data_IF_998851070306
#
_entry.id   IF_998851070306
#
_cell.length_a   1.000
_cell.length_b   1.000
_cell.length_c   1.000
_cell.angle_alpha   90.00
_cell.angle_beta   90.00
_cell.angle_gamma   90.00
#
_symmetry.space_group_name_H-M   'P 1'
#
loop_
_entity.id
_entity.type
_entity.pdbx_description
1 polymer ?
#
# COMPACT_ATOMS: atom_id res chain seq x y z
N UNK A 1 -0.19 -4.56 3.87
CA UNK A 1 -0.42 -3.41 5.03
C UNK A 1 0.01 -2.70 5.18
N UNK A 2 1.35 -2.21 5.68
CA UNK A 2 1.77 -0.92 5.57
C UNK A 2 1.41 -0.02 4.81
N UNK A 3 0.03 -0.02 3.47
CA UNK A 3 -0.07 1.12 2.63
C UNK A 3 -1.11 1.27 3.03
N UNK A 4 -2.00 0.32 4.18
CA UNK A 4 -3.15 0.49 4.64
C UNK A 4 -3.05 1.27 5.89
N UNK A 5 -2.37 1.14 6.80
CA UNK A 5 -1.59 1.90 7.71
C UNK A 5 -1.14 2.87 7.64
N UNK A 6 -0.22 3.26 6.61
CA UNK A 6 0.18 4.36 5.94
C UNK A 6 -1.49 5.77 5.72
N UNK A 7 -2.34 5.44 5.19
CA UNK A 7 -3.09 5.81 4.47
C UNK A 7 -4.38 6.37 5.15
N UNK A 8 -4.39 5.50 6.97
CA UNK A 8 -5.33 5.99 7.89
C UNK A 8 -4.09 7.11 8.81
N UNK A 9 -3.08 6.88 8.92
CA UNK A 9 -2.18 8.22 9.40
C UNK A 9 -2.52 9.52 8.74
N UNK A 10 -2.33 9.36 7.11
CA UNK A 10 -3.05 10.57 6.27
C UNK A 10 -4.26 10.73 6.61
N UNK A 11 -4.90 10.44 7.69
CA UNK A 11 -6.28 10.59 7.56
C UNK A 11 -7.19 10.27 6.74
N UNK A 12 -7.60 8.88 6.17
CA UNK A 12 -8.06 8.10 5.45
C UNK A 12 -9.65 7.79 6.97
N UNK A 13 -10.36 8.08 6.05
CA UNK A 13 -11.80 7.92 6.90
C UNK A 13 -12.43 6.54 7.40
N UNK A 14 -12.27 5.88 5.71
CA UNK A 14 -12.73 4.52 5.66
C UNK A 14 -11.58 4.29 4.83
N UNK A 15 -11.81 2.71 4.59
CA UNK A 15 -11.01 1.74 3.74
C UNK A 15 -12.42 0.66 2.81
N UNK A 16 -12.60 0.75 1.47
CA UNK A 16 -13.24 -0.32 0.57
C UNK A 16 -12.14 -1.16 0.18
N UNK A 17 -12.09 -2.27 0.62
CA UNK A 17 -11.05 -3.77 0.01
C UNK A 17 -11.41 -3.27 -1.49
N UNK A 18 -10.48 -4.61 -2.38
CA UNK A 18 -10.09 -4.52 -3.91
C UNK A 18 -11.13 -5.85 -3.73
N UNK A 19 -12.05 -6.35 -5.11
CA UNK A 19 -12.69 -7.07 -5.36
C UNK A 19 -11.67 -8.36 -5.17
N UNK A 20 -12.26 -9.24 -4.18
CA UNK A 20 -11.59 -11.17 -3.96
C UNK A 20 -12.44 -11.69 -3.91
N UNK A 21 -12.30 -12.72 -4.22
CA UNK A 21 -12.49 -14.25 -3.60
C UNK A 21 -12.29 -15.30 -2.95
N UNK A 22 -11.22 -14.76 -1.79
CA UNK A 22 -10.23 -15.50 -0.96
C UNK A 22 -10.94 -14.70 0.62
N UNK A 23 -11.77 -15.50 1.05
CA UNK A 23 -12.12 -15.24 2.71
C UNK A 23 -10.98 -15.14 3.53
N UNK A 24 -9.65 -15.99 3.57
CA UNK A 24 -8.90 -16.09 4.02
C UNK A 24 -8.00 -14.36 4.19
N UNK A 25 -7.87 -13.85 2.92
CA UNK A 25 -6.89 -12.51 2.57
C UNK A 25 -8.59 -11.57 3.13
N UNK A 26 -9.50 -11.63 3.18
CA UNK A 26 -10.65 -10.90 3.50
C UNK A 26 -10.39 -10.61 5.12
N UNK A 27 -10.36 -11.64 6.21
CA UNK A 27 -10.13 -12.01 7.29
C UNK A 27 -9.06 -11.47 7.88
N UNK A 28 -7.73 -11.68 6.86
CA UNK A 28 -6.30 -11.40 7.48
C UNK A 28 -6.39 -9.93 7.77
N UNK A 29 -7.13 -9.24 6.50
CA UNK A 29 -6.67 -7.87 6.31
C UNK A 29 -8.05 -6.97 7.59
N UNK A 30 -9.11 -7.54 7.78
CA UNK A 30 -9.85 -7.35 9.14
C UNK A 30 -8.96 -7.57 10.71
N UNK A 31 -8.32 -8.44 10.46
CA UNK A 31 -7.73 -8.94 11.81
C UNK A 31 -6.19 -8.21 12.00
N UNK A 32 -5.83 -7.71 10.92
CA UNK A 32 -4.79 -6.20 10.76
C UNK A 32 -4.72 -5.53 11.21
N UNK A 33 -5.76 -4.79 10.78
CA UNK A 33 -6.96 -3.82 11.17
C UNK A 33 -6.69 -3.57 12.88
N UNK A 34 -7.51 -4.70 13.72
CA UNK A 34 -7.56 -4.92 14.67
C UNK A 34 -6.23 -4.99 15.81
N UNK A 35 -5.29 -5.74 15.04
CA UNK A 35 -4.27 -5.94 15.99
C UNK A 35 -3.28 -4.82 15.99
N UNK A 36 -3.35 -4.02 14.91
CA UNK A 36 -2.47 -2.99 15.12
C UNK A 36 -3.63 -1.26 15.42
N UNK A 37 -4.14 -1.91 15.91
CA UNK A 37 -5.09 -0.33 16.45
C UNK A 37 -5.41 0.65 15.49
N UNK A 38 -5.57 0.38 13.85
CA UNK A 38 -6.08 1.33 13.20
C UNK A 38 -7.44 1.13 13.05
N UNK A 39 -7.86 2.53 13.22
CA UNK A 39 -9.23 2.96 14.11
C UNK A 39 -9.98 3.63 12.41
N UNK A 40 -10.34 2.45 11.54
CA UNK A 40 -10.83 3.08 10.47
C UNK A 40 -12.34 2.00 9.86
N UNK A 41 -13.52 2.14 9.48
CA UNK A 41 -13.96 1.28 9.46
C UNK A 41 -13.61 0.32 8.08
N UNK A 42 -13.44 -0.93 7.50
CA UNK A 42 -13.59 -1.35 6.53
C UNK A 42 -14.73 -1.76 5.66
N UNK A 43 -14.92 -1.85 4.45
CA UNK A 43 -16.28 -2.16 3.65
C UNK A 43 -15.35 -2.97 2.64
N UNK A 44 -16.25 -4.50 2.72
CA UNK A 44 -15.76 -5.22 1.25
C UNK A 44 -16.07 -5.18 0.23
N UNK A 45 -15.48 -5.17 -0.66
CA UNK A 45 -15.94 -5.35 -1.80
C UNK A 45 -16.40 -6.64 -2.47
N UNK A 46 -17.83 -6.53 -3.29
CA UNK A 46 -18.31 -7.74 -3.51
C UNK A 46 -19.54 -7.61 -4.77
N UNK A 47 -18.44 -7.73 -6.19
CA UNK A 47 -18.39 -7.79 -7.52
C UNK A 47 -19.57 -9.01 -7.42
N UNK A 48 -21.02 -8.66 -8.32
CA UNK A 48 -21.50 -9.96 -9.06
C UNK A 48 -21.29 -9.98 -9.57
N UNK A 49 -20.63 -11.68 -9.70
CA UNK A 49 -19.95 -12.05 -10.41
C UNK A 49 -20.85 -12.81 -12.03
N UNK A 50 -20.22 -12.48 -13.33
CA UNK A 50 -20.59 -13.50 -14.45
C UNK A 50 -19.97 -13.95 -15.25
N UNK A 51 -19.75 -15.30 -15.72
CA UNK A 51 -19.32 -16.35 -16.75
C UNK A 51 -18.21 -14.84 -17.64
N UNK A 52 -19.10 -13.96 -18.31
CA UNK A 52 -18.22 -12.85 -19.01
C UNK A 52 -17.17 -12.36 -17.89
N UNK A 53 -17.44 -12.23 -17.55
CA UNK A 53 -16.49 -11.01 -15.97
C UNK A 53 -15.70 -12.06 -15.40
N UNK A 54 -16.11 -13.62 -15.01
CA UNK A 54 -14.94 -14.78 -14.57
C UNK A 54 -13.83 -14.28 -15.83
N UNK A 55 -14.37 -14.67 -16.90
CA UNK A 55 -12.90 -14.71 -17.80
C UNK A 55 -12.46 -14.08 -18.30
N UNK A 56 -12.83 -12.26 -18.07
CA UNK A 56 -12.33 -10.83 -18.33
C UNK A 56 -11.15 -10.81 -16.84
N UNK A 57 -11.44 -11.23 -15.83
CA UNK A 57 -10.82 -11.19 -14.56
C UNK A 57 -9.70 -12.39 -14.81
N UNK A 58 -10.07 -13.19 -15.27
CA UNK A 58 -8.65 -14.28 -15.10
C UNK A 58 -7.89 -14.36 -16.21
N UNK A 59 -8.26 -13.77 -17.44
CA UNK A 59 -7.42 -13.85 -18.51
C UNK A 59 -6.36 -12.22 -18.36
N UNK A 60 -7.29 -10.98 -18.52
CA UNK A 60 -6.51 -9.44 -18.87
C UNK A 60 -6.22 -9.33 -17.75
N UNK A 61 -6.51 -9.61 -16.32
CA UNK A 61 -6.20 -9.09 -14.85
C UNK A 61 -6.44 -7.39 -15.01
N UNK A 62 -6.77 -7.25 -14.05
CA UNK A 62 -7.50 -5.69 -13.93
C UNK A 62 -6.45 -6.04 -11.83
N UNK A 63 -5.21 -4.87 -12.46
CA UNK A 63 -4.78 -5.35 -11.17
C UNK A 63 -5.07 -5.09 -9.74
N UNK A 64 -5.27 -5.84 -8.83
CA UNK A 64 -4.96 -6.17 -7.52
C UNK A 64 -6.91 -7.38 -7.27
N UNK A 65 -7.02 -7.50 -8.65
CA UNK A 65 -8.29 -8.23 -8.84
C UNK A 65 -7.81 -9.82 -9.11
N UNK A 66 -7.86 -10.74 -8.89
CA UNK A 66 -7.59 -12.34 -9.00
C UNK A 66 -9.56 -12.89 -8.89
N UNK A 67 -9.08 -13.97 -10.06
CA UNK A 67 -10.24 -14.39 -10.49
C UNK A 67 -9.26 -15.97 -10.36
N UNK A 68 -9.32 -17.06 -9.80
CA UNK A 68 -8.73 -18.67 -10.27
C UNK A 68 -9.49 -18.92 -11.43
N UNK A 69 -8.50 -19.79 -11.66
CA UNK A 69 -9.15 -21.05 -13.33
C UNK A 69 -10.12 -21.93 -12.65
N UNK A 70 -10.14 -22.16 -11.45
CA UNK A 70 -11.18 -23.00 -10.86
C UNK A 70 -12.53 -22.37 -10.62
N UNK A 71 -12.34 -21.04 -10.05
CA UNK A 71 -13.90 -19.76 -9.70
C UNK A 71 -14.54 -19.80 -11.94
N UNK A 72 -13.82 -19.49 -12.57
CA UNK A 72 -14.27 -19.12 -13.88
C UNK A 72 -14.44 -20.62 -14.49
N UNK A 73 -14.15 -21.78 -14.60
CA UNK A 73 -14.60 -23.04 -14.53
C UNK A 73 -16.24 -23.17 -14.41
N UNK A 74 -15.96 -23.26 -12.79
CA UNK A 74 -16.92 -23.20 -12.15
C UNK A 74 -18.61 -22.41 -12.87
N UNK A 75 -17.82 -20.28 -12.70
CA UNK A 75 -18.68 -19.86 -13.80
C UNK A 75 -18.92 -20.14 -15.04
N UNK A 76 -18.43 -20.55 -15.22
CA UNK A 76 -18.73 -21.25 -16.93
C UNK A 76 -19.36 -22.74 -17.20
N UNK A 77 -19.78 -23.44 -16.27
CA UNK A 77 -20.65 -24.54 -16.10
C UNK A 77 -21.72 -23.70 -15.95
N UNK A 78 -22.11 -22.89 -14.32
CA UNK A 78 -23.35 -22.65 -14.22
C UNK A 78 -23.84 -21.61 -15.54
N UNK A 79 -22.81 -20.76 -16.12
CA UNK A 79 -23.76 -20.06 -17.46
C UNK A 79 -24.45 -21.39 -18.22
N UNK A 80 -24.16 -22.44 -18.05
CA UNK A 80 -25.34 -23.45 -19.10
C UNK A 80 -26.55 -23.77 -18.90
N UNK A 81 -26.96 -23.24 -17.43
CA UNK A 81 -28.31 -23.10 -16.66
C UNK A 81 -28.86 -22.12 -17.66
N UNK A 82 -30.25 -22.60 -17.47
CA UNK A 82 -31.47 -21.76 -17.99
C UNK A 82 -31.42 -20.06 -17.93
N UNK A 83 -31.22 -19.90 -16.31
CA UNK A 83 -31.08 -18.71 -15.85
C UNK A 83 -29.15 -17.94 -16.23
N UNK A 84 -28.40 -18.38 -17.28
CA UNK A 84 -27.21 -17.83 -17.43
C UNK A 84 -26.31 -17.75 -15.56
N UNK A 85 -26.68 -19.02 -14.96
CA UNK A 85 -25.80 -18.90 -13.64
C UNK A 85 -26.11 -17.59 -12.87
N UNK A 86 -27.79 -17.22 -13.15
CA UNK A 86 -27.62 -15.57 -12.08
C UNK A 86 -28.06 -16.21 -10.93
N UNK A 87 -28.41 -17.15 -10.70
CA UNK A 87 -28.80 -17.82 -9.29
C UNK A 87 -27.53 -17.94 -8.40
N UNK A 88 -26.50 -19.02 -8.64
CA UNK A 88 -25.29 -19.24 -8.51
C UNK A 88 -24.72 -17.68 -7.95
N UNK A 89 -24.35 -16.98 -9.13
CA UNK A 89 -23.53 -15.48 -8.79
C UNK A 89 -24.55 -14.91 -8.00
N UNK A 90 -25.33 -14.73 -7.69
CA UNK A 90 -26.34 -14.56 -6.57
C UNK A 90 -26.20 -14.89 -5.45
N UNK A 91 -26.12 -16.29 -5.34
CA UNK A 91 -25.48 -16.94 -4.34
C UNK A 91 -24.63 -16.08 -3.96
N UNK A 92 -23.45 -16.29 -4.39
CA UNK A 92 -22.30 -16.48 -4.38
C UNK A 92 -21.59 -14.66 -3.92
N UNK A 93 -22.52 -13.97 -4.04
CA UNK A 93 -22.53 -12.65 -4.00
C UNK A 93 -23.00 -12.53 -2.49
N UNK A 94 -23.89 -13.20 -2.04
CA UNK A 94 -24.86 -13.13 -1.15
C UNK A 94 -24.00 -13.91 0.08
N UNK A 95 -23.13 -15.07 -0.39
CA UNK A 95 -22.07 -16.00 1.04
C UNK A 95 -21.38 -14.71 0.95
N UNK A 96 -20.32 -13.74 0.15
CA UNK A 96 -19.26 -13.11 0.40
C UNK A 96 -20.27 -11.52 1.50
N UNK A 97 -21.37 -11.37 1.18
CA UNK A 97 -21.45 -10.29 2.21
C UNK A 97 -21.82 -10.72 3.79
N UNK A 98 -22.37 -12.26 3.59
CA UNK A 98 -22.50 -12.74 5.44
C UNK A 98 -21.02 -13.11 5.58
N UNK A 99 -20.11 -13.18 4.57
CA UNK A 99 -18.64 -13.70 5.62
C UNK A 99 -18.17 -12.53 5.84
N UNK A 100 -18.09 -10.93 5.25
CA UNK A 100 -17.69 -10.07 5.28
C UNK A 100 -18.57 -9.19 6.87
N UNK A 101 -19.87 -9.90 6.75
CA UNK A 101 -20.41 -9.51 7.96
C UNK A 101 -19.89 -10.29 9.38
N UNK A 102 -19.62 -11.89 9.00
CA UNK A 102 -19.27 -12.17 10.35
C UNK A 102 -17.71 -11.87 10.80
N UNK A 103 -17.07 -11.61 9.62
CA UNK A 103 -15.59 -10.96 9.88
C UNK A 103 -15.60 -9.66 10.96
N UNK A 104 -17.03 -8.78 10.16
CA UNK A 104 -16.92 -7.17 10.95
C UNK A 104 -16.48 -6.53 10.29
N UNK A 105 -16.40 -6.63 8.72
CA UNK A 105 -16.64 -5.45 8.48
C UNK A 105 -17.84 -4.45 8.37
N UNK A 106 -17.48 -2.99 8.41
CA UNK A 106 -18.98 -2.22 8.56
C UNK A 106 -19.52 -2.30 7.41
N UNK A 107 -20.02 -3.04 6.57
CA UNK A 107 -20.67 -2.99 5.39
C UNK A 107 -19.97 -3.75 4.25
N UNK A 108 -21.00 -3.78 2.79
CA UNK A 108 -20.45 -4.60 1.98
C UNK A 108 -20.56 -3.36 0.24
N UNK A 109 -19.05 -3.22 -0.44
CA UNK A 109 -19.61 -2.55 -1.24
C UNK A 109 -19.70 -3.01 -2.72
N UNK A 110 -20.80 -3.00 -2.58
CA UNK A 110 -21.94 -4.08 -4.09
C UNK A 110 -21.56 -3.17 -5.06
N UNK A 111 -20.52 -3.88 -6.66
CA UNK A 111 -20.35 -3.63 -7.75
C UNK A 111 -20.85 -4.30 -8.57
N UNK A 112 -20.91 -4.17 -10.04
CA UNK A 112 -21.13 -4.77 -11.54
C UNK A 112 -21.93 -4.26 -11.83
N UNK A 113 -23.15 -4.85 -13.07
CA UNK A 113 -24.62 -4.16 -13.60
C UNK A 113 -25.63 -4.82 -12.95
N UNK A 114 -26.13 -4.95 -11.70
CA UNK A 114 -26.99 -5.24 -11.31
C UNK A 114 -27.98 -4.35 -11.40
N UNK A 115 -29.68 -5.10 -11.30
CA UNK A 115 -31.04 -4.45 -11.31
C UNK A 115 -30.98 -4.13 -10.23
N UNK A 116 -31.48 -3.02 -9.31
CA UNK A 116 -32.29 -2.53 -7.88
C UNK A 116 -32.98 -3.95 -7.27
N UNK A 117 -33.87 -4.72 -7.74
CA UNK A 117 -34.39 -5.93 -7.86
C UNK A 117 -33.33 -7.17 -7.45
N UNK A 118 -32.11 -7.11 -8.33
CA UNK A 118 -31.63 -7.93 -8.12
C UNK A 118 -30.91 -8.14 -6.81
N UNK A 119 -30.10 -6.72 -6.50
CA UNK A 119 -29.54 -6.24 -5.05
C UNK A 119 -30.54 -6.62 -3.94
N UNK A 120 -31.73 -6.14 -4.17
CA UNK A 120 -32.18 -6.72 -3.06
C UNK A 120 -32.75 -8.43 -2.29
N UNK A 121 -32.85 -9.16 -3.58
CA UNK A 121 -32.93 -10.35 -3.36
C UNK A 121 -31.72 -11.06 -3.25
N UNK A 122 -30.53 -10.46 -3.26
CA UNK A 122 -28.85 -10.62 -2.85
C UNK A 122 -28.72 -10.11 -1.15
N UNK A 123 -29.42 -9.66 -1.00
CA UNK A 123 -29.58 -9.10 0.53
C UNK A 123 -29.98 -9.45 1.85
N UNK A 124 -31.94 -10.03 0.83
CA UNK A 124 -32.32 -10.84 1.71
C UNK A 124 -31.90 -12.02 1.71
N UNK A 125 -31.31 -13.09 0.81
CA UNK A 125 -30.42 -13.95 0.93
C UNK A 125 -29.46 -13.68 2.21
N UNK A 126 -28.59 -13.01 1.82
CA UNK A 126 -27.63 -12.89 2.99
C UNK A 126 -28.28 -12.65 4.37
N UNK A 127 -28.91 -11.87 4.51
CA UNK A 127 -30.03 -11.83 6.04
C UNK A 127 -30.68 -12.82 6.40
N UNK A 128 -30.69 -14.50 5.31
CA UNK A 128 -31.72 -15.30 5.64
C UNK A 128 -31.08 -16.54 6.53
N UNK A 129 -29.26 -16.35 6.22
CA UNK A 129 -28.20 -17.05 6.43
C UNK A 129 -27.73 -17.16 7.91
N UNK A 130 -27.80 -18.38 8.86
CA UNK A 130 -27.14 -18.31 10.15
C UNK A 130 -26.24 -17.41 10.70
N UNK A 131 -26.25 -17.01 11.89
CA UNK A 131 -25.00 -16.29 12.60
C UNK A 131 -23.88 -17.07 12.07
N UNK A 132 -23.65 -18.35 12.18
CA UNK A 132 -22.53 -18.85 11.85
C UNK A 132 -21.82 -19.68 10.59
N UNK A 133 -23.28 -19.49 9.43
CA UNK A 133 -23.08 -20.22 8.30
C UNK A 133 -21.85 -19.37 7.77
N UNK A 134 -21.45 -18.18 7.67
CA UNK A 134 -20.52 -17.59 6.92
C UNK A 134 -18.87 -18.28 7.39
N UNK A 135 -18.88 -19.12 8.30
CA UNK A 135 -17.48 -19.55 9.03
C UNK A 135 -17.30 -20.91 7.62
N UNK A 136 -18.89 -21.37 7.15
CA UNK A 136 -18.77 -23.11 6.20
C UNK A 136 -18.35 -22.16 4.53
N UNK A 137 -19.34 -20.64 4.82
CA UNK A 137 -18.88 -20.23 3.14
C UNK A 137 -17.82 -19.68 3.48
N UNK A 138 -16.49 -19.19 4.18
CA UNK A 138 -15.48 -19.24 3.94
C UNK A 138 -14.50 -19.67 3.35
N UNK A 139 -14.67 -21.21 4.07
CA UNK A 139 -14.09 -22.45 3.07
C UNK A 139 -14.53 -22.99 1.95
N UNK A 140 -15.79 -22.32 1.68
CA UNK A 140 -16.29 -22.55 -0.14
C UNK A 140 -15.77 -21.60 -1.11
N UNK A 141 -15.77 -20.17 -0.19
CA UNK A 141 -15.01 -19.12 -1.05
C UNK A 141 -13.86 -18.73 -0.72
N UNK A 142 -12.22 -20.13 -1.14
CA UNK A 142 -11.43 -19.67 -0.77
C UNK A 142 -10.39 -19.83 -1.85
N UNK A 143 -10.35 -19.13 -3.27
CA UNK A 143 -10.41 -19.06 -4.44
C UNK A 143 -8.56 -18.15 -4.76
N UNK A 144 -8.07 -18.45 -3.87
CA UNK A 144 -6.46 -17.97 -3.94
C UNK A 144 -5.65 -18.01 -4.91
N UNK A 145 -5.16 -16.99 -5.18
CA UNK A 145 -3.73 -16.69 -5.87
C UNK A 145 -2.82 -18.17 -5.40
N UNK A 146 -1.86 -18.48 -6.72
CA UNK A 146 -0.43 -19.35 -7.02
C UNK A 146 0.39 -18.19 -6.35
N UNK A 147 1.03 -18.66 -4.95
CA UNK A 147 1.90 -18.17 -4.21
C UNK A 147 1.29 -17.12 -3.16
N UNK A 148 0.25 -17.03 -3.11
CA UNK A 148 -0.37 -15.84 -2.53
C UNK A 148 0.11 -15.51 -1.10
N UNK A 149 0.39 -14.63 -0.57
CA UNK A 149 0.92 -13.78 0.66
C UNK A 149 -0.08 -14.32 1.52
N UNK A 150 0.48 -14.57 2.82
CA UNK A 150 -0.42 -14.66 3.84
C UNK A 150 0.17 -14.00 4.86
N UNK A 151 -0.02 -12.63 5.74
CA UNK A 151 0.35 -11.96 6.99
C UNK A 151 0.37 -13.10 8.18
N UNK A 152 -0.53 -13.43 8.11
CA UNK A 152 -1.10 -14.79 9.61
C UNK A 152 -1.32 -16.06 9.32
N UNK A 153 -0.81 -16.99 9.91
CA UNK A 153 -0.48 -18.42 9.60
C UNK A 153 -2.63 -18.44 9.09
N UNK A 154 -2.62 -19.67 8.98
CA UNK A 154 -3.22 -20.75 8.58
C UNK A 154 -4.26 -21.11 10.06
N UNK A 155 -5.55 -20.65 10.27
CA UNK A 155 -6.51 -20.87 11.03
C UNK A 155 -6.69 -22.65 10.89
N UNK A 156 -7.89 -22.90 11.88
CA UNK A 156 -8.30 -24.81 11.82
C UNK A 156 -9.08 -24.64 10.42
N UNK A 157 -9.88 -23.54 9.67
CA UNK A 157 -10.77 -23.16 9.03
C UNK A 157 -10.12 -22.52 7.95
N UNK A 158 -9.90 -23.27 6.66
CA UNK A 158 -8.97 -23.08 5.60
C UNK A 158 -9.42 -21.53 4.84
N UNK A 159 -10.14 -21.38 5.31
CA UNK A 159 -10.86 -19.83 4.46
C UNK A 159 -10.27 -18.86 5.73
N UNK A 160 -9.81 -18.94 6.68
CA UNK A 160 -9.65 -18.10 7.69
C UNK A 160 -7.94 -18.31 8.36
N UNK A 161 -7.10 -17.02 8.42
CA UNK A 161 -6.21 -16.94 9.55
C UNK A 161 -6.19 -17.04 10.75
N UNK A 162 -5.38 -17.73 11.20
CA UNK A 162 -5.23 -17.87 13.18
C UNK A 162 -4.83 -16.28 13.44
N UNK A 163 -4.39 -16.54 14.63
CA UNK A 163 -4.10 -15.38 15.17
C UNK A 163 -2.58 -14.68 15.20
N UNK A 164 -1.86 -15.92 14.57
CA UNK A 164 -0.42 -15.79 14.88
C UNK A 164 0.20 -15.37 13.39
N UNK A 165 1.42 -14.51 13.70
CA UNK A 165 1.84 -13.93 12.36
C UNK A 165 2.69 -15.08 11.73
N UNK A 166 2.57 -14.99 10.38
CA UNK A 166 3.22 -15.97 9.47
C UNK A 166 5.06 -16.10 10.06
N UNK A 167 5.68 -17.05 10.74
CA UNK A 167 6.91 -17.36 10.94
C UNK A 167 7.67 -17.15 9.69
N UNK A 168 6.91 -17.96 7.74
CA UNK A 168 7.73 -17.91 7.23
C UNK A 168 7.81 -16.96 6.53
N UNK A 169 7.35 -15.85 6.68
CA UNK A 169 7.34 -14.47 6.37
C UNK A 169 8.66 -13.64 7.20
N UNK A 170 8.62 -14.20 8.28
CA UNK A 170 9.98 -13.56 9.21
C UNK A 170 11.54 -14.56 8.30
N UNK A 171 11.10 -15.77 8.21
CA UNK A 171 12.51 -16.05 7.70
C UNK A 171 12.42 -15.92 6.36
N UNK A 172 11.41 -15.58 5.48
CA UNK A 172 11.90 -15.17 4.36
C UNK A 172 12.35 -13.68 3.63
N UNK A 173 12.58 -12.57 5.26
CA UNK A 173 13.70 -11.74 5.19
C UNK A 173 14.79 -11.29 4.55
N UNK A 174 15.40 -12.83 4.38
CA UNK A 174 16.92 -12.70 3.66
C UNK A 174 16.78 -12.94 2.18
N UNK A 175 15.55 -12.60 1.87
CA UNK A 175 15.57 -13.33 0.38
C UNK A 175 14.33 -12.42 -0.34
N UNK A 176 14.94 -11.66 -0.99
CA UNK A 176 14.36 -10.32 -1.22
C UNK A 176 13.85 -10.79 -2.99
N UNK A 177 12.19 -10.27 -2.82
CA UNK A 177 11.61 -10.45 -4.35
C UNK A 177 12.19 -10.90 -5.41
N UNK A 178 13.31 -9.89 -5.68
CA UNK A 178 14.52 -9.91 -6.43
C UNK A 178 15.33 -10.82 -6.64
N UNK A 179 15.63 -11.29 -6.01
CA UNK A 179 16.45 -12.58 -5.78
C UNK A 179 16.47 -13.96 -7.09
N UNK A 180 15.41 -14.16 -7.27
CA UNK A 180 14.99 -14.65 -8.58
C UNK A 180 15.34 -14.26 -10.14
N UNK A 181 16.12 -13.11 -9.64
CA UNK A 181 16.93 -12.72 -10.44
C UNK A 181 18.47 -12.66 -10.12
N UNK A 182 19.46 -13.78 -11.14
CA UNK A 182 20.48 -13.88 -11.24
C UNK A 182 21.39 -12.45 -10.35
N UNK A 183 21.77 -12.77 -9.28
CA UNK A 183 22.62 -11.45 -8.69
C UNK A 183 22.44 -11.23 -7.16
N UNK A 184 23.86 -10.84 -6.38
CA UNK A 184 23.71 -10.72 -5.14
C UNK A 184 22.93 -9.50 -5.31
N UNK A 185 21.99 -8.92 -4.79
CA UNK A 185 21.42 -8.05 -4.37
C UNK A 185 21.98 -7.47 -3.41
N UNK A 186 23.58 -7.03 -3.48
CA UNK A 186 23.90 -5.96 -2.06
C UNK A 186 23.33 -4.55 -1.77
N UNK A 187 22.94 -4.27 -0.48
CA UNK A 187 23.19 -2.57 -0.61
C UNK A 187 23.40 -1.67 -1.60
N UNK A 188 22.92 -1.09 -2.13
CA UNK A 188 23.68 0.05 -3.04
C UNK A 188 24.10 0.79 -2.30
N UNK A 189 25.50 1.43 -2.43
CA UNK A 189 26.17 2.43 -1.51
C UNK A 189 25.63 3.71 -1.37
N UNK A 190 24.61 4.10 -2.60
CA UNK A 190 23.57 5.28 -2.03
C UNK A 190 23.06 5.45 -0.84
N UNK A 191 22.44 3.85 -0.45
CA UNK A 191 21.33 4.00 0.38
C UNK A 191 22.51 3.85 2.02
N UNK A 192 23.38 3.40 2.00
CA UNK A 192 24.37 3.38 3.22
C UNK A 192 24.67 4.84 3.19
N UNK A 193 25.04 5.44 2.32
CA UNK A 193 26.11 6.58 1.91
C UNK A 193 24.68 7.79 2.69
N UNK A 194 23.45 7.67 1.97
CA UNK A 194 22.56 8.52 2.35
C UNK A 194 22.02 8.10 3.97
N UNK A 195 21.94 6.93 4.28
CA UNK A 195 21.65 6.64 5.77
C UNK A 195 22.53 7.62 6.64
N UNK A 196 23.73 6.94 6.49
CA UNK A 196 24.77 7.56 7.06
C UNK A 196 24.37 9.22 7.53
N UNK A 197 25.09 9.44 6.24
CA UNK A 197 24.52 11.67 6.10
C UNK A 197 23.68 12.12 6.58
N UNK A 198 22.47 11.34 6.24
CA UNK A 198 21.19 11.66 7.00
C UNK A 198 21.26 11.67 8.94
N UNK A 199 21.58 10.57 9.20
CA UNK A 199 21.60 10.68 10.86
C UNK A 199 22.44 11.11 11.48
N UNK A 200 23.45 12.04 10.78
CA UNK A 200 24.39 12.67 11.42
C UNK A 200 24.18 14.25 11.03
N UNK A 201 23.19 14.43 9.66
CA UNK A 201 23.09 15.62 9.46
C UNK A 201 21.76 16.30 9.33
N UNK A 202 20.71 15.27 9.18
CA UNK A 202 19.78 15.57 9.07
C UNK A 202 18.32 15.27 10.45
N UNK A 203 19.16 14.50 11.61
CA UNK A 203 18.42 14.28 12.63
C UNK A 203 18.14 15.67 13.47
N UNK A 204 17.37 15.66 13.97
CA UNK A 204 17.23 17.35 14.75
C UNK A 204 18.15 17.67 16.06
N UNK A 205 18.27 16.39 16.51
CA UNK A 205 19.24 16.33 17.81
C UNK A 205 20.61 16.50 17.49
N UNK A 206 20.93 16.24 16.21
CA UNK A 206 22.46 16.18 15.62
C UNK A 206 23.29 16.93 16.31
N UNK A 207 24.37 17.15 16.09
CA UNK A 207 25.34 18.39 16.37
C UNK A 207 24.94 19.27 14.94
N UNK A 208 25.41 18.04 13.64
CA UNK A 208 25.81 18.03 12.57
C UNK A 208 24.01 19.49 12.00
N UNK A 209 22.80 19.01 12.51
CA UNK A 209 21.66 19.67 12.19
C UNK A 209 21.55 21.12 12.41
N UNK A 210 22.19 21.06 14.18
CA UNK A 210 22.47 22.33 15.03
C UNK A 210 23.52 23.52 14.37
N UNK A 211 24.53 22.41 13.89
CA UNK A 211 25.19 23.53 13.01
C UNK A 211 24.75 23.97 11.65
N UNK A 212 24.25 23.29 10.73
CA UNK A 212 23.68 23.59 9.21
C UNK A 212 22.80 24.44 9.68
N UNK A 213 21.44 24.53 10.51
CA UNK A 213 20.91 25.33 11.01
C UNK A 213 21.25 26.39 11.05
N UNK A 214 22.36 27.14 11.90
CA UNK A 214 23.14 28.21 11.64
C UNK A 214 23.72 28.78 9.89
N UNK A 215 24.44 28.15 9.54
CA UNK A 215 25.07 28.28 8.54
C UNK A 215 23.94 28.68 7.36
N UNK A 216 22.80 27.43 7.41
CA UNK A 216 21.49 27.99 6.08
C UNK A 216 21.20 29.23 6.82
N UNK A 217 20.92 29.60 8.20
CA UNK A 217 20.63 30.87 8.01
C UNK A 217 21.57 32.31 7.74
N UNK A 218 22.63 32.03 7.80
CA UNK A 218 23.80 33.07 7.48
C UNK A 218 23.60 33.14 5.91
N UNK A 219 23.37 31.93 5.15
CA UNK A 219 23.82 32.15 3.88
C UNK A 219 22.47 32.55 2.97
N UNK A 220 21.21 32.34 3.58
CA UNK A 220 20.24 33.38 2.79
C UNK A 220 20.05 34.64 3.44
N UNK A 221 20.98 35.27 4.10
CA UNK A 221 21.33 36.48 4.18
C UNK A 221 21.83 37.01 3.03
N UNK A 222 22.22 36.19 1.79
CA UNK A 222 22.88 36.32 0.24
C UNK A 222 22.29 35.95 -0.54
N UNK A 223 21.72 36.26 -1.40
CA UNK A 223 20.81 35.62 -2.67
C UNK A 223 22.39 35.03 -3.38
N UNK A 224 23.35 34.84 -3.23
CA UNK A 224 24.89 34.54 -4.02
C UNK A 224 25.30 33.66 -3.41
N UNK A 225 25.10 33.80 -2.29
CA UNK A 225 25.78 32.40 -1.58
C UNK A 225 24.61 30.95 -1.41
N UNK A 226 23.68 31.49 -0.86
CA UNK A 226 22.29 30.87 -1.22
C UNK A 226 22.31 30.13 -2.58
N UNK A 227 22.40 30.66 -3.65
CA UNK A 227 22.58 30.51 -4.74
C UNK A 227 23.47 29.11 -5.03
N UNK A 228 25.22 29.64 -4.17
CA UNK A 228 25.63 28.54 -4.64
C UNK A 228 25.68 27.26 -3.82
N UNK A 229 25.32 27.47 -2.26
CA UNK A 229 24.69 25.79 -1.31
C UNK A 229 23.68 25.48 -2.52
N UNK A 230 22.34 25.55 -2.79
CA UNK A 230 21.80 25.00 -3.98
C UNK A 230 22.67 24.60 -4.98
N UNK A 231 23.31 25.06 -5.62
CA UNK A 231 23.84 24.45 -6.66
C UNK A 231 25.20 23.51 -6.18
N UNK A 232 25.56 23.51 -5.05
CA UNK A 232 26.74 22.55 -4.60
C UNK A 232 25.46 21.27 -3.87
N UNK A 233 24.32 21.23 -3.45
CA UNK A 233 23.13 20.25 -3.34
C UNK A 233 22.92 19.90 -4.58
N UNK A 234 22.80 20.44 -5.23
CA UNK A 234 22.10 19.73 -6.85
C UNK A 234 23.09 18.79 -7.35
N UNK A 235 24.25 19.53 -7.36
CA UNK A 235 25.39 18.78 -7.96
C UNK A 235 25.76 17.69 -7.31
N UNK A 236 25.59 17.32 -6.02
CA UNK A 236 26.04 16.12 -5.09
C UNK A 236 25.09 15.15 -5.52
N UNK A 237 23.54 15.74 -5.33
CA UNK A 237 22.05 14.90 -5.42
C UNK A 237 21.95 14.21 -7.21
N UNK A 238 21.92 15.13 -7.31
CA UNK A 238 21.77 14.45 -9.42
C UNK A 238 22.31 13.60 -9.49
N UNK A 239 23.02 13.27 -9.69
CA UNK A 239 24.12 11.72 -10.20
C UNK A 239 23.45 10.80 -9.27
N UNK A 240 23.48 11.31 -7.70
CA UNK A 240 23.04 9.88 -6.81
C UNK A 240 22.10 9.26 -6.68
N UNK A 241 21.02 10.24 -6.92
CA UNK A 241 19.58 10.15 -6.62
C UNK A 241 18.69 10.22 -8.28
N UNK A 242 19.14 11.10 -8.95
CA UNK A 242 18.67 11.60 -9.89
C UNK A 242 17.48 12.85 -9.59
N UNK A 243 17.89 13.45 -8.77
CA UNK A 243 17.09 14.75 -7.92
C UNK A 243 16.42 15.29 -9.37
N UNK A 244 15.33 15.80 -8.90
CA UNK A 244 14.38 16.64 -10.09
C UNK A 244 14.22 17.93 -9.14
N UNK A 245 14.90 18.50 -8.14
CA UNK A 245 14.65 19.64 -7.63
C UNK A 245 13.57 20.18 -7.23
N UNK A 246 12.93 19.29 -6.45
CA UNK A 246 11.57 19.52 -5.80
C UNK A 246 11.45 20.45 -4.79
N UNK A 247 12.88 20.70 -3.82
CA UNK A 247 12.35 21.55 -3.07
C UNK A 247 12.16 21.01 -1.58
N UNK A 248 11.12 20.22 -1.33
CA UNK A 248 10.72 19.40 -0.46
C UNK A 248 11.29 18.11 -0.59
N UNK A 249 12.47 17.95 -0.05
CA UNK A 249 13.14 15.98 -0.16
C UNK A 249 12.43 15.30 0.39
N UNK A 250 12.09 14.15 0.23
CA UNK A 250 11.78 13.07 1.24
C UNK A 250 12.30 11.53 0.81
N UNK A 251 13.56 11.69 0.66
CA UNK A 251 14.59 10.76 0.50
C UNK A 251 14.09 9.44 1.13
N UNK A 252 14.50 10.07 2.44
CA UNK A 252 14.68 9.03 4.30
C UNK A 252 13.33 8.46 3.86
N UNK A 253 12.09 9.09 3.61
CA UNK A 253 11.11 8.41 3.84
C UNK A 253 10.89 7.03 2.79
N UNK A 254 11.37 7.18 1.86
CA UNK A 254 11.82 6.03 0.57
C UNK A 254 12.85 5.57 0.28
N UNK A 255 13.26 5.48 1.55
CA UNK A 255 14.78 4.44 1.75
C UNK A 255 15.77 4.75 0.48
N UNK A 256 15.81 6.46 0.01
CA UNK A 256 16.51 7.03 -0.60
C UNK A 256 16.41 6.82 -1.99
N UNK A 257 15.26 6.58 -2.37
CA UNK A 257 14.82 6.59 -3.67
C UNK A 257 14.02 8.15 -3.75
N UNK A 258 14.17 8.37 -4.80
CA UNK A 258 14.00 9.63 -5.12
C UNK A 258 11.90 9.54 -5.88
N UNK A 259 11.02 9.78 -5.20
CA UNK A 259 9.75 9.79 -5.74
C UNK A 259 9.52 10.68 -6.93
N UNK A 260 10.42 11.84 -7.00
CA UNK A 260 9.91 12.62 -8.10
C UNK A 260 10.66 12.12 -9.56
N UNK A 261 11.62 11.52 -9.40
CA UNK A 261 12.48 11.45 -10.56
C UNK A 261 11.78 9.55 -10.92
N UNK A 262 11.79 8.88 -9.61
CA UNK A 262 11.45 6.75 -10.12
C UNK A 262 10.15 6.58 -10.08
N UNK A 263 9.20 7.63 -9.28
CA UNK A 263 7.54 7.23 -9.09
C UNK A 263 7.08 8.55 -10.42
N UNK A 264 6.11 7.34 -11.42
CA UNK A 264 5.32 8.52 -12.19
C UNK A 264 4.20 9.33 -11.78
N UNK A 265 4.23 8.44 -10.58
CA UNK A 265 2.65 8.73 -9.88
C UNK A 265 3.18 9.84 -8.76
N UNK A 266 4.30 10.07 -8.36
CA UNK A 266 5.03 10.93 -7.67
C UNK A 266 4.49 10.74 -6.02
N UNK A 267 4.80 9.24 -5.77
CA UNK A 267 3.33 8.43 -4.52
C UNK A 267 4.78 8.80 -3.31
N UNK A 268 4.94 9.82 -2.26
CA UNK A 268 5.76 9.76 -1.36
C UNK A 268 5.55 9.11 -0.19
N UNK A 269 3.77 8.47 0.00
CA UNK A 269 3.08 8.12 1.10
C UNK A 269 2.75 6.71 1.51
N UNK A 270 3.39 6.24 0.02
CA UNK A 270 2.93 4.28 0.70
C UNK A 270 2.54 4.03 -0.99
N UNK A 271 2.81 3.00 -1.01
CA UNK A 271 2.83 2.41 -3.04
C UNK A 271 1.05 2.65 -2.95
N UNK A 272 1.10 3.39 -4.49
CA UNK A 272 -0.28 3.07 -5.16
C UNK A 272 -1.39 1.85 -5.32
N UNK A 273 -0.74 0.85 -5.35
CA UNK A 273 -1.21 -0.37 -5.38
C UNK A 273 -1.12 -0.98 -6.84
N UNK A 274 -0.65 -0.09 -7.84
CA UNK A 274 -0.77 0.05 -9.31
C UNK A 274 0.61 -0.98 -9.59
N UNK A 275 1.25 -2.47 -8.59
CA UNK A 275 2.11 -2.85 -8.61
C UNK A 275 1.62 -4.59 -9.46
N UNK A 276 2.51 -5.14 -10.57
CA UNK A 276 2.12 -6.69 -10.92
C UNK A 276 3.23 -7.00 -10.78
N UNK A 277 3.72 -8.25 -10.19
CA UNK A 277 4.76 -9.19 -10.30
C UNK A 277 6.21 -8.34 -10.42
N UNK A 278 6.04 -7.21 -8.79
CA UNK A 278 6.93 -6.21 -8.83
C UNK A 278 7.09 -5.19 -9.60
N UNK A 279 6.73 -5.04 -10.87
CA UNK A 279 6.50 -3.92 -11.56
C UNK A 279 5.81 -2.85 -12.03
N UNK A 280 6.04 -1.64 -11.83
CA UNK A 280 4.83 -0.57 -12.12
C UNK A 280 4.43 -0.84 -13.09
N UNK A 281 2.72 -0.82 -13.25
CA UNK A 281 1.59 -0.66 -13.97
C UNK A 281 1.85 0.31 -15.32
N UNK A 282 2.56 1.71 -15.15
CA UNK A 282 2.44 2.25 -16.13
C UNK A 282 3.75 2.85 -16.64
N UNK A 283 4.81 1.89 -15.66
CA UNK A 283 6.51 2.16 -16.52
C UNK A 283 7.01 0.44 -16.39
N UNK A 284 7.63 0.06 -17.00
CA UNK A 284 8.09 -1.26 -17.10
C UNK A 284 9.76 -1.26 -16.45
N UNK A 285 9.85 -0.82 -15.38
CA UNK A 285 10.18 -0.64 -14.26
C UNK A 285 9.83 -1.32 -12.90
N UNK A 286 10.88 -1.61 -11.93
CA UNK A 286 10.50 -2.15 -10.81
C UNK A 286 9.80 -0.91 -9.84
N UNK A 287 8.65 -0.88 -9.27
CA UNK A 287 8.11 -0.50 -8.18
C UNK A 287 8.91 0.20 -7.25
N UNK A 288 8.74 1.77 -7.48
CA UNK A 288 10.08 2.62 -5.90
C UNK A 288 9.91 2.14 -4.78
N UNK A 289 8.43 1.88 -4.08
CA UNK A 289 8.14 1.59 -3.10
C UNK A 289 8.28 -0.17 -2.93
N UNK A 290 8.44 -1.13 -3.73
CA UNK A 290 8.88 -2.26 -3.83
C UNK A 290 10.09 -2.40 -3.22
N UNK A 291 11.17 -1.68 -3.89
CA UNK A 291 12.59 -1.69 -3.77
C UNK A 291 12.79 -1.09 -2.42
N UNK A 292 12.14 0.51 -2.14
CA UNK A 292 12.18 0.87 -0.70
C UNK A 292 11.94 -0.02 0.44
N UNK A 293 10.81 -0.72 0.55
CA UNK A 293 10.60 -1.83 1.10
C UNK A 293 11.75 -2.89 1.54
N UNK A 294 12.04 -4.14 0.11
CA UNK A 294 13.19 -4.56 -0.04
C UNK A 294 14.62 -3.98 1.06
N UNK A 295 14.87 -2.76 0.48
CA UNK A 295 16.06 -1.97 1.11
C UNK A 295 15.93 -2.24 2.58
N UNK A 296 14.75 -1.72 2.75
CA UNK A 296 14.14 -1.55 4.77
C UNK A 296 14.08 -2.97 5.09
N UNK A 297 13.14 -3.88 4.74
CA UNK A 297 13.38 -5.28 5.26
C UNK A 297 14.71 -6.14 5.13
N UNK A 298 16.00 -5.79 4.84
CA UNK A 298 17.66 -6.02 4.80
C UNK A 298 18.13 -5.64 6.30
N UNK A 299 17.33 -4.42 6.51
CA UNK A 299 18.10 -3.83 7.91
C UNK A 299 17.13 -3.97 8.92
N UNK A 300 15.92 -4.76 8.95
CA UNK A 300 14.94 -5.06 9.76
C UNK A 300 14.13 -3.67 10.21
N UNK A 301 14.62 -2.56 9.37
CA UNK A 301 14.28 -1.07 9.24
C UNK A 301 12.61 -1.04 8.37
N UNK A 302 12.17 -1.90 7.95
CA UNK A 302 10.71 -1.81 7.07
C UNK A 302 9.96 -1.47 8.44
N UNK A 303 9.69 -1.65 9.34
CA UNK A 303 8.70 -0.83 10.14
C UNK A 303 8.82 1.01 10.77
N UNK A 304 10.07 1.14 10.29
CA UNK A 304 10.37 2.63 10.39
C UNK A 304 9.55 3.85 8.96
N UNK A 305 8.64 2.58 8.14
CA UNK A 305 7.58 2.94 7.07
C UNK A 305 6.55 3.78 7.37
N UNK A 306 6.51 3.12 8.95
CA UNK A 306 5.20 3.77 9.94
C UNK A 306 5.42 4.82 10.70
N UNK A 307 6.02 5.06 10.95
CA UNK A 307 7.10 5.68 11.93
C UNK A 307 7.11 7.36 11.00
N UNK A 308 7.15 7.12 9.84
CA UNK A 308 7.70 8.41 9.60
C UNK A 308 7.19 9.74 8.73
N UNK A 309 7.23 10.83 9.12
CA UNK A 309 6.30 12.24 8.64
C UNK A 309 5.41 11.79 7.42
N UNK A 310 4.02 12.16 7.51
CA UNK A 310 3.57 12.38 6.25
C UNK A 310 4.18 13.25 5.39
N UNK A 311 4.08 13.20 4.29
CA UNK A 311 4.69 13.84 3.67
C UNK A 311 3.59 15.01 2.56
N UNK A 312 3.36 15.52 3.42
CA UNK A 312 2.81 16.67 2.44
C UNK A 312 3.33 17.86 1.72
N UNK A 313 3.57 17.27 0.75
CA UNK A 313 4.52 18.55 -0.30
C UNK A 313 4.24 19.88 -0.78
N UNK A 314 4.49 20.76 -0.09
CA UNK A 314 4.46 22.21 -0.92
C UNK A 314 5.22 22.49 -2.11
N UNK A 315 4.48 22.63 -2.86
CA UNK A 315 4.67 22.75 -4.66
C UNK A 315 5.70 24.03 -4.68
N UNK A 316 5.14 24.97 -3.68
CA UNK A 316 5.84 26.81 -3.91
C UNK A 316 7.72 26.50 -3.41
N UNK A 317 8.00 25.46 -2.76
CA UNK A 317 9.49 25.08 -2.87
C UNK A 317 10.01 24.53 -3.76
N UNK A 318 9.49 24.29 -4.93
CA UNK A 318 9.70 23.98 -6.11
C UNK A 318 11.01 25.23 -6.62
N UNK A 319 12.27 24.49 -7.16
CA UNK A 319 13.56 25.23 -7.33
C UNK A 319 14.09 25.74 -6.00
N UNK A 320 14.32 25.50 -5.28
CA UNK A 320 14.57 25.89 -3.45
C UNK A 320 15.62 24.78 -3.15
N UNK A 321 16.58 25.04 -2.43
CA UNK A 321 17.42 24.42 -1.80
C UNK A 321 16.60 23.56 -0.67
N UNK A 322 16.07 22.15 -1.15
CA UNK A 322 15.60 21.18 -0.11
C UNK A 322 16.37 20.90 1.54
N UNK A 323 18.05 21.23 1.25
CA UNK A 323 18.60 21.52 2.43
C UNK A 323 18.04 22.63 3.31
N UNK A 324 18.54 23.83 2.70
CA UNK A 324 17.81 24.55 3.19
C UNK A 324 16.53 24.60 4.03
N UNK A 325 15.42 24.13 3.24
CA UNK A 325 14.73 24.15 3.94
C UNK A 325 13.97 22.98 4.91
N UNK A 326 15.18 22.02 5.02
CA UNK A 326 14.53 21.11 5.90
C UNK A 326 15.68 21.75 7.46
N UNK A 327 16.21 22.37 7.46
CA UNK A 327 17.51 22.91 8.17
C UNK A 327 16.70 24.49 8.57
N UNK A 328 15.71 25.13 8.03
CA UNK A 328 14.77 25.83 8.46
C UNK A 328 13.65 25.68 8.81
N UNK A 329 13.01 24.86 8.47
CA UNK A 329 11.88 24.12 9.33
C UNK A 329 10.96 24.67 8.58
N UNK A 330 10.57 24.72 6.72
CA UNK A 330 9.86 24.60 5.66
C UNK A 330 9.77 23.52 4.89
N UNK A 331 10.51 22.24 5.24
CA UNK A 331 10.28 21.55 4.40
C UNK A 331 8.60 20.46 5.37
N UNK A 332 7.76 19.27 4.93
CA UNK A 332 7.17 18.80 5.36
C UNK A 332 7.43 18.42 6.99
N UNK A 333 8.76 17.89 7.21
CA UNK A 333 8.63 17.99 8.41
C UNK A 333 8.50 19.10 9.25
N UNK A 334 8.69 20.12 8.80
CA UNK A 334 8.15 20.95 9.88
C UNK A 334 6.60 21.62 9.88
N UNK A 335 5.65 20.60 9.22
CA UNK A 335 4.34 21.48 8.67
C UNK A 335 3.65 20.05 9.60
N UNK A 336 4.30 19.32 10.83
CA UNK A 336 3.97 18.06 11.58
C UNK A 336 3.35 18.74 12.65
N UNK A 337 3.03 19.83 13.17
CA UNK A 337 1.80 19.92 14.47
C UNK A 337 0.68 19.00 13.76
N UNK A 338 -0.06 18.28 14.56
CA UNK A 338 -1.55 17.90 14.54
C UNK A 338 -2.69 19.08 14.43
N UNK A 339 -2.00 20.31 14.88
CA UNK A 339 -3.63 21.45 14.82
C UNK A 339 -3.78 21.77 13.31
N UNK A 340 -2.46 21.65 12.67
CA UNK A 340 -2.05 22.30 11.15
C UNK A 340 -3.21 21.76 10.08
N UNK A 341 -3.52 20.31 10.59
CA UNK A 341 -4.49 19.31 9.61
C UNK A 341 -5.61 19.94 9.54
N UNK A 342 -6.07 20.23 10.99
CA UNK A 342 -7.12 20.39 10.81
C UNK A 342 -8.34 21.93 10.40
N UNK A 343 -7.66 22.34 9.26
CA UNK A 343 -7.76 23.68 8.40
C UNK A 343 -7.58 23.33 7.27
N UNK A 344 -8.47 22.48 6.73
CA UNK A 344 -8.80 22.22 5.45
C UNK A 344 -10.09 21.16 5.43
N UNK A 345 -11.16 21.63 5.57
CA UNK A 345 -12.83 21.42 5.31
C UNK A 345 -12.92 22.24 4.55
#
# INVERSE_FOLDING_TARGET
YFKLAMKARVGAKFAISQIGYDSRKAGELQQYVRSTGIDIPLFGSVYILTAPAGRFFNRWGVPGVWVSDELRDIGNKQAKAKDRGRAFFSELAAKQIAILKGLGYRGAYISGRPQLKRIQGILEMADSYGENDWKEFAKEINFAQPDEFYYFEQGDNPGLSSDRVNRSYKASKSKSVFSKAKGRVTTPLPYRFGKFFHDHMFTEDSLGFKASKVIYRQLEKSKKLSGVAHTFEQTSKIPIFHCRDCGDCSLPEVAYLCPESQCVKNQRNGPCGGTKAGKCEVLDKQCIWLRAYDRLKRYDDETHMLERPVVFRDASLRYTSAWANTFLARDHHAKQNPADCSGGA
#
